data_IF_866857488060
#
_entry.id   IF_866857488060
#
_cell.length_a   1.000
_cell.length_b   1.000
_cell.length_c   1.000
_cell.angle_alpha   90.00
_cell.angle_beta   90.00
_cell.angle_gamma   90.00
#
_symmetry.space_group_name_H-M   'P 1'
#
loop_
_entity.id
_entity.type
_entity.pdbx_description
1 polymer ?
#
# COMPACT_ATOMS: atom_id res chain seq x y z
N UNK A 1 -1.49 -16.43 -9.12
CA UNK A 1 -1.38 -17.32 -7.77
C UNK A 1 -1.99 -18.30 -7.22
N UNK A 2 -2.72 -17.13 -6.44
CA UNK A 2 -3.15 -17.44 -5.02
C UNK A 2 -4.90 -17.34 -5.48
N UNK A 3 -5.05 -16.62 -6.14
CA UNK A 3 -6.40 -15.68 -5.83
C UNK A 3 -7.42 -16.89 -6.26
N UNK A 4 -8.96 -16.82 -5.32
CA UNK A 4 -9.69 -17.23 -6.00
C UNK A 4 -10.89 -16.75 -6.59
N UNK A 5 -10.21 -15.54 -6.99
CA UNK A 5 -11.86 -14.27 -7.72
C UNK A 5 -11.67 -13.66 -8.76
N UNK A 6 -12.54 -12.74 -9.47
CA UNK A 6 -11.64 -11.93 -10.52
C UNK A 6 -10.88 -10.72 -9.73
N UNK A 7 -9.92 -10.32 -10.70
CA UNK A 7 -8.92 -9.03 -10.15
C UNK A 7 -9.12 -8.16 -10.82
N UNK A 8 -9.21 -6.49 -10.39
CA UNK A 8 -8.96 -5.69 -11.46
C UNK A 8 -7.96 -5.06 -11.13
N UNK A 9 -6.71 -4.89 -11.58
CA UNK A 9 -5.46 -3.82 -11.28
C UNK A 9 -5.64 -2.80 -11.97
N UNK A 10 -5.60 -1.72 -10.88
CA UNK A 10 -5.39 -0.16 -11.42
C UNK A 10 -3.83 0.41 -11.20
N UNK A 11 -3.31 0.74 -12.14
CA UNK A 11 -2.05 1.00 -12.69
C UNK A 11 -1.70 2.31 -12.89
N UNK A 12 -1.23 3.77 -12.15
CA UNK A 12 -0.53 4.29 -11.95
C UNK A 12 0.52 4.88 -12.86
N UNK A 13 0.87 5.35 -13.82
CA UNK A 13 2.09 4.81 -14.37
C UNK A 13 2.10 6.31 -14.96
N UNK A 14 3.32 6.61 -16.51
CA UNK A 14 3.57 6.95 -17.44
C UNK A 14 3.10 6.30 -18.48
N UNK A 15 3.11 7.20 -19.66
CA UNK A 15 2.40 6.80 -20.45
C UNK A 15 3.23 5.54 -21.43
N UNK A 16 4.50 5.82 -21.27
CA UNK A 16 5.38 4.77 -21.70
C UNK A 16 6.03 3.84 -21.24
N UNK A 17 5.18 3.59 -20.03
CA UNK A 17 5.40 2.12 -19.34
C UNK A 17 4.72 1.13 -19.75
N UNK A 18 3.27 1.91 -20.18
CA UNK A 18 1.76 1.13 -20.82
C UNK A 18 2.49 -0.38 -21.69
N UNK A 19 3.02 -0.20 -22.71
CA UNK A 19 3.58 -1.20 -23.82
C UNK A 19 4.50 -2.03 -22.81
N UNK A 20 5.17 -1.57 -21.90
CA UNK A 20 5.86 -2.60 -20.92
C UNK A 20 5.15 -3.49 -20.39
N UNK A 21 4.17 -2.98 -19.17
CA UNK A 21 2.97 -3.61 -18.55
C UNK A 21 2.42 -4.64 -19.52
N UNK A 22 1.65 -3.87 -20.67
CA UNK A 22 1.22 -4.82 -21.29
C UNK A 22 1.91 -6.40 -21.97
N UNK A 23 2.65 -6.12 -22.12
CA UNK A 23 3.92 -7.43 -22.41
C UNK A 23 3.39 -8.03 -21.33
N UNK A 24 3.69 -7.88 -20.15
CA UNK A 24 3.71 -8.90 -19.45
C UNK A 24 2.48 -9.70 -18.58
N UNK A 25 1.16 -9.02 -19.08
CA UNK A 25 0.05 -9.49 -18.78
C UNK A 25 -0.31 -10.43 -19.85
N UNK A 26 0.29 -9.93 -21.46
CA UNK A 26 0.06 -10.79 -22.21
C UNK A 26 -0.01 -12.00 -22.18
N UNK A 27 1.49 -12.44 -21.23
CA UNK A 27 1.58 -13.64 -20.27
C UNK A 27 1.22 -14.60 -19.90
N UNK A 28 -0.53 -14.23 -19.61
CA UNK A 28 -1.81 -14.67 -18.55
C UNK A 28 -2.90 -15.28 -20.13
N UNK A 29 -2.57 -15.99 -20.80
CA UNK A 29 -3.25 -16.46 -21.81
C UNK A 29 -4.03 -17.26 -21.41
N UNK A 30 -4.48 -18.17 -20.25
CA UNK A 30 -5.51 -18.60 -19.55
C UNK A 30 -5.58 -18.77 -18.69
N UNK A 31 -5.95 -17.34 -17.45
CA UNK A 31 -6.15 -17.28 -16.17
C UNK A 31 -6.86 -18.01 -15.46
N UNK A 32 -7.48 -18.29 -14.30
CA UNK A 32 -8.19 -19.03 -13.77
C UNK A 32 -9.71 -18.11 -13.76
N UNK A 33 -9.47 -16.91 -14.16
CA UNK A 33 -10.74 -15.88 -13.26
C UNK A 33 -10.55 -14.70 -13.89
N UNK A 34 -11.42 -13.94 -14.53
CA UNK A 34 -11.21 -12.91 -15.36
C UNK A 34 -10.53 -11.75 -14.26
N UNK A 35 -9.58 -11.16 -15.03
CA UNK A 35 -8.27 -10.38 -15.34
C UNK A 35 -8.59 -8.74 -15.74
N UNK A 36 -8.90 -7.65 -15.42
CA UNK A 36 -9.09 -6.35 -15.67
C UNK A 36 -7.76 -5.59 -15.39
N UNK A 37 -7.24 -4.87 -16.21
CA UNK A 37 -6.05 -3.78 -16.29
C UNK A 37 -6.65 -2.75 -16.18
N UNK A 38 -6.67 -1.56 -16.19
CA UNK A 38 -7.10 -0.34 -16.25
C UNK A 38 -5.55 0.43 -15.86
N UNK A 39 -4.88 1.34 -16.81
CA UNK A 39 -3.83 1.98 -16.82
C UNK A 39 -4.23 3.66 -16.76
N UNK A 40 -4.06 4.45 -15.93
CA UNK A 40 -4.32 5.61 -15.59
C UNK A 40 -2.76 6.63 -15.83
N UNK A 41 -2.62 7.08 -16.92
CA UNK A 41 -1.62 7.64 -17.43
C UNK A 41 -1.06 9.22 -16.98
N UNK A 42 -0.11 9.47 -15.87
CA UNK A 42 -0.13 10.80 -15.30
C UNK A 42 1.63 10.86 -15.65
N UNK A 43 1.30 12.36 -15.66
CA UNK A 43 3.10 12.80 -15.68
C UNK A 43 3.69 13.02 -14.54
N UNK A 44 4.87 13.56 -13.76
CA UNK A 44 5.61 13.45 -12.35
C UNK A 44 4.94 15.47 -12.67
N UNK A 45 4.95 16.22 -13.46
CA UNK A 45 4.17 17.25 -13.42
C UNK A 45 3.08 17.65 -12.84
N UNK A 46 1.93 16.77 -13.36
CA UNK A 46 0.52 16.31 -12.97
C UNK A 46 0.18 16.05 -11.49
N UNK A 47 1.40 15.37 -10.81
CA UNK A 47 1.20 14.92 -9.29
C UNK A 47 1.74 15.95 -8.73
N UNK A 48 3.26 16.75 -9.19
CA UNK A 48 3.74 18.29 -8.51
C UNK A 48 2.66 19.06 -8.08
N UNK A 49 2.05 19.29 -9.48
CA UNK A 49 0.80 20.54 -9.37
C UNK A 49 -0.29 20.21 -8.50
N UNK A 50 -0.77 19.19 -8.45
CA UNK A 50 -1.83 18.57 -7.79
C UNK A 50 -1.33 19.09 -6.24
N UNK A 51 -0.65 18.49 -5.80
CA UNK A 51 0.66 18.41 -4.47
C UNK A 51 0.87 19.94 -4.12
N UNK A 52 0.90 20.90 -5.09
CA UNK A 52 1.11 22.30 -5.10
C UNK A 52 0.19 22.59 -4.05
N UNK A 53 -1.24 22.21 -4.69
CA UNK A 53 -2.74 22.61 -4.89
C UNK A 53 -3.05 22.25 -3.25
N UNK A 54 -2.43 20.97 -2.81
CA UNK A 54 -2.46 20.64 -1.01
C UNK A 54 -1.86 21.40 -0.34
N UNK A 55 -0.57 21.74 -0.87
CA UNK A 55 -0.06 22.17 0.46
C UNK A 55 1.17 21.40 1.13
N UNK A 56 1.55 20.85 -0.11
CA UNK A 56 2.67 19.67 0.30
C UNK A 56 3.52 19.20 -0.98
N UNK A 57 4.87 18.67 -0.68
CA UNK A 57 6.54 19.09 -1.11
C UNK A 57 6.64 17.65 -1.88
N UNK A 58 7.83 18.20 -2.05
CA UNK A 58 8.99 17.72 -2.91
C UNK A 58 9.34 16.45 -3.41
N UNK A 59 8.73 15.15 -3.07
CA UNK A 59 9.06 13.97 -3.58
C UNK A 59 7.71 13.17 -4.43
N UNK A 60 7.66 14.04 -5.48
CA UNK A 60 6.33 13.84 -6.43
C UNK A 60 6.23 12.55 -6.71
N UNK A 61 6.90 11.85 -7.12
CA UNK A 61 6.68 10.49 -7.82
C UNK A 61 6.19 9.35 -6.37
N UNK A 62 6.58 9.56 -5.16
CA UNK A 62 5.79 8.74 -4.12
C UNK A 62 4.87 9.32 -3.66
N UNK A 63 4.23 11.02 -3.88
CA UNK A 63 3.56 10.96 -3.62
C UNK A 63 2.23 10.97 -3.92
N UNK A 64 2.12 10.37 -5.17
CA UNK A 64 1.24 9.96 -6.29
C UNK A 64 0.03 9.23 -5.12
N UNK A 65 0.44 8.18 -4.46
CA UNK A 65 -0.22 7.47 -3.67
C UNK A 65 -1.40 8.09 -2.74
N UNK A 66 -0.85 9.42 -2.51
CA UNK A 66 -1.66 10.02 -1.80
C UNK A 66 -2.86 10.89 -2.37
N UNK A 67 -2.86 10.79 -3.41
CA UNK A 67 -4.10 11.59 -4.37
C UNK A 67 -4.65 10.34 -5.41
N UNK A 68 -4.37 9.06 -5.26
CA UNK A 68 -4.76 7.62 -5.71
C UNK A 68 -6.46 8.14 -6.11
N UNK A 69 -7.28 8.05 -4.84
CA UNK A 69 -8.71 8.43 -4.73
C UNK A 69 -9.41 9.62 -6.21
N UNK A 70 -8.51 10.79 -6.41
CA UNK A 70 -8.66 11.49 -6.95
C UNK A 70 -8.43 11.03 -8.90
N UNK A 71 -8.41 9.94 -8.62
CA UNK A 71 -8.23 9.54 -10.56
C UNK A 71 -8.74 8.58 -10.55
N UNK A 72 -9.26 7.64 -9.54
CA UNK A 72 -9.71 6.04 -9.50
C UNK A 72 -11.29 6.35 -9.39
N UNK A 73 -11.76 7.48 -9.90
CA UNK A 73 -13.16 7.90 -9.79
C UNK A 73 -14.60 6.96 -9.87
N UNK A 74 -14.32 5.80 -10.41
CA UNK A 74 -15.33 4.76 -10.47
C UNK A 74 -15.01 3.75 -9.67
N UNK A 75 -13.78 3.44 -8.57
CA UNK A 75 -13.16 2.94 -7.95
C UNK A 75 -14.02 3.35 -6.25
N UNK A 76 -14.47 2.65 -5.90
CA UNK A 76 -15.08 2.91 -4.28
C UNK A 76 -13.92 2.45 -3.01
N UNK A 77 -13.32 1.00 -2.93
CA UNK A 77 -12.53 0.40 -2.62
C UNK A 77 -11.22 0.19 -3.43
N UNK A 78 -10.21 -0.02 -2.69
CA UNK A 78 -8.88 -0.62 -3.42
C UNK A 78 -7.68 -1.22 -2.45
N UNK A 79 -7.43 -1.77 -2.64
CA UNK A 79 -6.28 -2.43 -1.93
C UNK A 79 -4.93 -1.69 -2.48
N UNK A 80 -4.24 -1.29 -2.16
CA UNK A 80 -2.94 -0.54 -2.14
C UNK A 80 -1.74 -1.32 -2.18
N UNK A 81 -0.81 -1.66 -3.15
CA UNK A 81 0.31 -2.60 -2.47
C UNK A 81 1.46 -1.92 -3.06
N UNK A 82 2.72 -2.22 -2.86
CA UNK A 82 3.68 -1.69 -3.71
C UNK A 82 4.50 -2.35 -4.02
N UNK A 83 5.36 -2.65 -5.11
CA UNK A 83 6.30 -3.40 -6.30
C UNK A 83 6.88 -4.49 -5.84
N UNK A 84 7.18 -4.85 -4.22
CA UNK A 84 8.50 -5.53 -4.04
C UNK A 84 7.45 -6.01 -3.07
N UNK A 85 6.40 -6.47 -2.98
CA UNK A 85 5.64 -7.51 -1.97
C UNK A 85 5.38 -8.79 -2.90
N UNK A 86 5.08 -9.79 -2.35
CA UNK A 86 4.23 -10.64 -2.86
C UNK A 86 3.67 -11.59 -1.61
N UNK A 87 2.03 -11.99 -2.28
CA UNK A 87 0.87 -12.60 -1.78
C UNK A 87 1.79 -13.86 -1.26
N UNK A 88 1.62 -14.33 -0.16
CA UNK A 88 1.69 -16.20 0.32
C UNK A 88 0.34 -16.71 0.26
N UNK A 89 -0.63 -15.69 0.53
CA UNK A 89 -2.11 -16.31 0.39
C UNK A 89 -3.05 -15.61 -0.27
N UNK A 90 -4.64 -15.74 -0.77
CA UNK A 90 -5.37 -15.65 -1.40
C UNK A 90 -5.98 -13.87 -1.49
N UNK A 91 -5.17 -12.89 -2.55
CA UNK A 91 -5.56 -11.05 -1.77
C UNK A 91 -7.38 -11.14 -1.34
N UNK A 92 -7.92 -12.38 -1.63
CA UNK A 92 -9.49 -12.13 -0.71
C UNK A 92 -9.05 -12.27 0.45
N UNK A 93 -8.58 -12.99 1.17
CA UNK A 93 -8.27 -12.96 2.66
C UNK A 93 -8.17 -11.60 2.87
N UNK A 94 -6.93 -10.32 2.27
CA UNK A 94 -6.85 -9.17 2.77
C UNK A 94 -8.08 -8.41 2.39
N UNK A 95 -8.98 -8.89 1.00
CA UNK A 95 -10.27 -7.82 0.85
C UNK A 95 -10.99 -7.73 1.90
N UNK A 96 -11.09 -9.53 2.91
CA UNK A 96 -12.42 -9.12 3.71
C UNK A 96 -11.99 -8.36 4.77
N UNK A 97 -10.72 -7.67 4.92
CA UNK A 97 -10.82 -6.66 6.13
C UNK A 97 -11.27 -5.44 5.66
N UNK A 98 -11.85 -5.44 4.64
CA UNK A 98 -12.95 -3.99 4.58
C UNK A 98 -13.80 -4.56 5.33
N UNK A 99 -14.74 -5.85 5.20
CA UNK A 99 -16.03 -5.62 6.53
C UNK A 99 -15.77 -5.43 7.94
N UNK A 100 -14.32 -5.31 8.39
CA UNK A 100 -14.30 -4.54 9.72
C UNK A 100 -14.13 -2.79 9.84
N UNK A 101 -14.31 -2.56 8.29
CA UNK A 101 -14.68 -0.93 8.31
C UNK A 101 -15.54 -0.61 8.90
N UNK A 102 -15.50 0.99 9.74
CA UNK A 102 -17.08 1.72 9.90
C UNK A 102 -17.13 2.00 8.92
N UNK A 103 -18.70 2.89 8.91
CA UNK A 103 -18.71 3.79 8.06
C UNK A 103 -17.73 5.24 7.85
N UNK A 104 -16.91 5.93 8.95
CA UNK A 104 -16.15 6.82 8.77
C UNK A 104 -14.53 6.04 8.77
N UNK A 105 -14.32 4.67 8.41
CA UNK A 105 -13.18 4.35 8.40
C UNK A 105 -12.58 4.94 6.76
N UNK A 106 -11.59 5.45 6.42
CA UNK A 106 -11.08 5.88 5.84
C UNK A 106 -10.28 4.92 4.82
N UNK A 107 -9.15 4.17 5.86
CA UNK A 107 -8.29 3.89 5.58
C UNK A 107 -7.72 2.80 6.73
N UNK A 108 -6.93 1.59 5.89
CA UNK A 108 -6.42 0.97 6.84
C UNK A 108 -4.55 0.29 6.46
N UNK A 109 -3.75 0.43 7.43
CA UNK A 109 -2.37 -0.09 6.77
C UNK A 109 -1.23 -0.25 8.08
N UNK A 110 -0.54 -0.89 8.20
CA UNK A 110 0.21 -1.95 9.23
C UNK A 110 0.79 -0.65 9.98
N UNK A 111 0.31 -0.71 11.92
CA UNK A 111 1.22 0.26 12.58
C UNK A 111 1.23 -1.27 13.64
N UNK A 112 2.79 -0.15 14.65
CA UNK A 112 3.01 -0.90 16.14
C UNK A 112 2.47 -0.23 17.11
N UNK A 113 0.89 0.08 16.74
CA UNK A 113 -0.28 0.14 18.16
C UNK A 113 -0.22 2.32 17.78
N UNK A 114 -1.34 2.24 18.89
CA UNK A 114 -1.41 3.58 18.62
C UNK A 114 0.04 4.85 18.85
N UNK A 115 0.79 4.25 19.55
CA UNK A 115 1.98 4.93 19.88
C UNK A 115 2.80 5.15 18.59
N UNK A 116 2.51 4.22 17.67
CA UNK A 116 3.59 4.52 15.94
C UNK A 116 3.98 5.99 15.81
N UNK A 117 5.26 6.30 15.70
CA UNK A 117 6.43 6.87 14.89
C UNK A 117 6.04 6.88 13.23
N UNK A 118 6.21 8.19 12.18
CA UNK A 118 6.16 7.81 11.05
C UNK A 118 7.25 6.80 10.27
N UNK A 119 7.89 5.93 10.99
CA UNK A 119 8.97 4.86 10.55
C UNK A 119 8.33 3.64 11.09
N UNK A 120 7.35 3.47 11.80
CA UNK A 120 6.88 2.33 12.53
C UNK A 120 5.34 2.40 11.67
N UNK A 121 4.87 2.95 10.85
CA UNK A 121 3.80 2.27 9.86
C UNK A 121 4.31 2.16 8.71
N UNK A 122 3.51 1.86 7.75
CA UNK A 122 4.00 0.77 6.22
C UNK A 122 3.08 1.41 5.19
N UNK A 123 2.93 2.57 4.66
CA UNK A 123 2.43 3.01 3.52
C UNK A 123 2.35 2.01 1.77
N UNK A 124 3.04 0.74 1.87
CA UNK A 124 3.26 -0.20 1.04
C UNK A 124 2.19 -0.84 0.85
N UNK A 125 1.46 -1.13 1.89
CA UNK A 125 -0.12 -1.65 1.88
C UNK A 125 -1.18 -1.08 2.48
N UNK A 126 -2.14 -0.51 1.64
CA UNK A 126 -3.08 -0.07 2.51
C UNK A 126 -4.48 -0.70 1.94
N UNK A 127 -5.57 -0.75 3.36
CA UNK A 127 -6.85 -0.59 2.40
C UNK A 127 -7.30 0.94 2.42
N UNK A 128 -7.55 0.72 1.19
CA UNK A 128 -8.52 2.45 1.18
C UNK A 128 -9.74 2.65 0.69
N UNK A 129 -10.30 3.74 1.16
CA UNK A 129 -12.10 3.67 0.79
C UNK A 129 -11.87 4.99 0.25
N UNK A 130 -12.13 5.00 -1.22
CA UNK A 130 -12.05 6.19 -1.83
C UNK A 130 -13.21 7.00 -2.30
N UNK A 131 -14.24 6.37 -1.94
CA UNK A 131 -15.93 7.17 -1.96
C UNK A 131 -15.71 8.12 -0.65
N UNK A 132 -15.14 7.65 0.10
CA UNK A 132 -14.91 8.35 1.73
C UNK A 132 -13.95 9.76 1.13
N UNK A 133 -13.12 9.11 1.19
CA UNK A 133 -11.84 10.13 0.14
C UNK A 133 -11.97 11.43 -0.65
N UNK A 134 -13.16 11.18 -1.89
CA UNK A 134 -13.30 11.90 -2.41
C UNK A 134 -14.77 12.59 -1.97
N UNK A 135 -15.42 12.33 -0.78
CA UNK A 135 -16.63 13.34 -0.55
C UNK A 135 -16.27 14.87 -0.70
N UNK A 136 -17.31 15.52 -0.96
CA UNK A 136 -17.16 17.00 -1.64
C UNK A 136 -17.08 17.76 -0.06
N UNK A 137 -17.95 17.29 0.52
CA UNK A 137 -18.05 18.19 2.14
C UNK A 137 -16.79 17.64 2.95
N UNK A 138 -15.72 16.92 2.35
CA UNK A 138 -14.75 16.65 3.82
C UNK A 138 -13.95 15.75 2.67
N UNK A 139 -13.02 16.45 1.84
CA UNK A 139 -12.30 16.23 0.86
C UNK A 139 -10.97 15.80 1.97
N UNK A 140 -9.81 14.21 1.53
CA UNK A 140 -9.17 14.24 2.17
C UNK A 140 -7.89 15.25 2.14
N UNK A 141 -7.46 15.66 0.85
CA UNK A 141 -6.48 16.68 0.68
C UNK A 141 -7.35 17.83 0.01
N UNK A 142 -6.76 19.25 1.20
CA UNK A 142 -7.08 20.52 0.07
C UNK A 142 -7.01 20.38 -0.70
N UNK A 143 -7.30 21.70 -1.44
CA UNK A 143 -6.78 22.08 -2.84
C UNK A 143 -7.43 23.40 -2.89
N UNK A 144 -5.99 24.14 -3.71
CA UNK A 144 -6.48 26.14 -4.24
C UNK A 144 -7.28 26.24 -5.01
N UNK A 145 -7.85 24.94 -6.06
CA UNK A 145 -9.15 25.55 -7.13
C UNK A 145 -10.32 25.34 -6.35
N UNK A 146 -10.03 24.90 -4.49
CA UNK A 146 -11.96 24.44 -4.24
C UNK A 146 -11.20 25.47 -2.82
N UNK A 147 -11.17 26.63 -2.74
CA UNK A 147 -11.16 27.73 -1.40
C UNK A 147 -11.87 26.84 -0.31
N UNK A 148 -12.94 26.69 -0.02
CA UNK A 148 -13.48 26.07 1.12
C UNK A 148 -12.97 24.73 1.92
N UNK A 149 -11.94 23.83 0.96
CA UNK A 149 -11.38 23.02 1.27
C UNK A 149 -10.57 23.18 2.10
N UNK A 150 -9.98 24.47 1.69
CA UNK A 150 -8.84 25.07 2.90
C UNK A 150 -9.26 25.13 4.72
N UNK A 151 -10.34 24.85 4.54
CA UNK A 151 -11.03 24.65 6.40
C UNK A 151 -12.06 23.45 6.31
N UNK A 152 -12.67 23.00 5.24
CA UNK A 152 -13.19 21.65 5.53
C UNK A 152 -12.22 20.31 5.19
N UNK A 153 -11.35 20.11 4.41
CA UNK A 153 -10.73 18.67 4.15
C UNK A 153 -10.06 18.41 5.44
N UNK A 154 -9.80 16.91 5.10
CA UNK A 154 -9.87 15.77 6.23
C UNK A 154 -8.11 16.55 6.86
N UNK A 155 -7.40 16.63 5.97
CA UNK A 155 -5.82 16.96 6.30
C UNK A 155 -5.82 18.23 6.85
N UNK A 156 -6.58 19.49 6.82
CA UNK A 156 -6.39 20.84 7.47
C UNK A 156 -6.01 20.83 8.86
N UNK A 157 -7.06 20.03 9.48
CA UNK A 157 -6.56 19.87 11.08
C UNK A 157 -5.32 18.91 11.45
N UNK A 158 -4.78 18.13 11.00
CA UNK A 158 -3.79 17.28 11.42
C UNK A 158 -2.54 17.68 10.95
N UNK A 159 -2.63 18.62 9.94
CA UNK A 159 -1.34 19.48 9.42
C UNK A 159 -1.20 20.47 10.40
N UNK A 160 -2.31 21.28 10.72
CA UNK A 160 -1.98 22.36 11.64
C UNK A 160 -1.68 21.78 13.04
N UNK A 161 -2.12 21.03 13.51
CA UNK A 161 -1.91 20.32 14.64
C UNK A 161 -0.50 19.42 14.61
N UNK A 162 0.00 19.18 13.47
CA UNK A 162 1.17 18.00 13.18
C UNK A 162 2.55 19.53 13.54
N UNK A 163 2.54 20.97 12.81
CA UNK A 163 2.92 21.96 13.03
C UNK A 163 2.84 22.77 14.21
N UNK A 164 1.73 22.64 15.12
CA UNK A 164 1.99 23.57 15.99
C UNK A 164 2.36 22.38 17.29
N UNK A 165 1.85 21.67 17.73
CA UNK A 165 1.93 20.27 18.81
C UNK A 165 2.97 19.39 18.17
N UNK A 166 3.10 19.29 17.29
CA UNK A 166 4.44 18.15 17.12
C UNK A 166 4.10 16.87 16.83
N UNK A 167 4.74 16.07 15.96
CA UNK A 167 4.60 14.46 15.57
C UNK A 167 6.16 13.76 16.40
N UNK A 168 5.63 12.67 16.70
CA UNK A 168 6.79 11.10 17.03
C UNK A 168 7.71 11.78 15.75
N UNK A 169 9.55 12.27 16.42
CA UNK A 169 10.46 11.69 15.72
C UNK A 169 10.70 10.52 14.93
N UNK A 170 11.27 9.73 14.28
CA UNK A 170 11.68 8.51 13.89
C UNK A 170 12.90 8.17 13.91
N UNK A 171 13.76 9.43 14.31
CA UNK A 171 15.47 9.65 14.53
C UNK A 171 15.77 9.46 16.19
N UNK A 172 14.87 10.25 16.86
CA UNK A 172 14.92 10.85 18.08
C UNK A 172 13.85 10.36 18.82
N UNK A 173 14.01 10.09 20.32
CA UNK A 173 13.33 9.76 21.27
C UNK A 173 12.67 11.31 21.45
N UNK A 174 12.38 12.34 20.58
CA UNK A 174 11.95 13.61 20.63
C UNK A 174 10.47 13.64 19.81
N UNK A 175 9.40 15.09 20.16
CA UNK A 175 8.29 15.51 19.71
C UNK A 175 8.92 16.76 18.42
N UNK A 176 8.68 16.48 17.06
CA UNK A 176 9.19 17.70 16.22
C UNK A 176 7.89 18.03 15.19
N UNK A 177 8.28 19.23 15.15
CA UNK A 177 7.24 20.30 13.80
C UNK A 177 7.06 19.31 12.65
N UNK A 178 5.61 18.83 12.46
CA UNK A 178 5.93 18.52 10.77
C UNK A 178 6.15 19.39 9.96
N UNK A 179 6.52 18.89 9.05
CA UNK A 179 6.64 19.88 7.52
C UNK A 179 5.76 19.05 6.22
N UNK A 180 4.71 19.83 6.12
CA UNK A 180 3.63 19.41 4.89
C UNK A 180 4.75 19.21 3.24
N UNK A 181 5.82 20.32 3.31
CA UNK A 181 6.47 20.01 1.74
C UNK A 181 7.71 19.20 1.98
N UNK A 182 8.45 18.69 3.71
CA UNK A 182 9.23 17.30 3.72
C UNK A 182 9.05 16.56 4.70
N UNK A 183 7.48 15.98 4.33
CA UNK A 183 7.40 14.68 5.19
C UNK A 183 8.32 13.59 5.64
N UNK A 184 8.28 12.79 6.79
CA UNK A 184 9.26 12.18 6.67
C UNK A 184 8.78 11.06 5.90
N UNK A 185 9.66 10.14 5.25
CA UNK A 185 9.26 9.06 4.11
C UNK A 185 7.70 9.00 3.41
N UNK A 186 8.13 10.86 2.92
CA UNK A 186 7.45 11.30 1.88
C UNK A 186 5.69 10.71 2.08
N UNK A 187 4.86 10.00 1.70
CA UNK A 187 3.38 10.29 1.84
C UNK A 187 3.41 9.09 2.97
N UNK A 188 3.90 8.49 3.50
CA UNK A 188 4.01 7.54 4.82
C UNK A 188 3.94 8.79 5.71
N UNK A 189 4.82 9.96 5.93
CA UNK A 189 4.49 10.78 6.69
C UNK A 189 3.03 11.72 6.63
N UNK A 190 2.81 12.09 5.67
CA UNK A 190 1.45 12.59 5.55
C UNK A 190 -0.01 11.56 6.42
N UNK A 191 0.49 10.51 5.66
CA UNK A 191 -0.63 9.24 6.34
C UNK A 191 -0.30 9.22 7.64
N UNK A 192 0.61 8.98 8.12
CA UNK A 192 0.78 9.53 10.10
C UNK A 192 0.14 10.52 10.37
N UNK A 193 0.54 11.58 10.27
CA UNK A 193 0.22 12.74 11.05
C UNK A 193 -1.68 12.81 10.37
N UNK A 194 -2.07 12.81 9.56
CA UNK A 194 -3.77 12.07 9.45
C UNK A 194 -4.07 11.54 10.47
N UNK A 195 -3.62 10.17 10.35
CA UNK A 195 -4.01 9.26 11.79
C UNK A 195 -3.49 9.55 13.06
N UNK A 196 -2.26 10.15 13.15
CA UNK A 196 -2.51 10.47 14.58
C UNK A 196 -3.57 11.49 15.17
N UNK A 197 -3.60 13.06 14.32
CA UNK A 197 -4.59 13.46 14.68
C UNK A 197 -6.22 13.29 14.64
N UNK A 198 -6.46 11.84 14.00
CA UNK A 198 -7.68 11.27 13.15
C UNK A 198 -7.64 9.92 13.60
N UNK A 199 -7.76 9.35 14.94
CA UNK A 199 -7.13 7.91 15.30
C UNK A 199 -8.76 7.24 14.53
N UNK A 200 -9.65 7.88 14.77
CA UNK A 200 -10.92 6.97 14.39
C UNK A 200 -11.29 6.43 13.05
N UNK A 201 -10.53 7.78 12.12
CA UNK A 201 -10.21 6.92 10.84
C UNK A 201 -9.79 6.24 10.10
N UNK A 202 -9.33 6.04 11.00
CA UNK A 202 -8.10 4.63 10.47
C UNK A 202 -8.18 3.78 11.46
N UNK A 203 -7.84 2.02 11.08
CA UNK A 203 -7.54 1.21 11.67
C UNK A 203 -6.51 0.05 11.38
N UNK A 204 -5.51 -0.37 12.22
CA UNK A 204 -5.02 -1.09 12.32
C UNK A 204 -4.30 -2.43 11.67
N UNK A 205 -3.69 -2.52 10.58
CA UNK A 205 -4.09 -3.80 9.70
C UNK A 205 -3.00 -4.88 10.14
N UNK A 206 -3.63 -6.19 10.45
CA UNK A 206 -2.20 -6.85 11.23
C UNK A 206 -1.03 -6.72 10.48
N UNK A 207 -0.01 -7.26 10.96
CA UNK A 207 1.63 -6.75 10.54
C UNK A 207 1.97 -8.20 10.22
N UNK A 208 0.90 -8.62 9.53
CA UNK A 208 0.71 -10.39 8.74
C UNK A 208 1.23 -9.88 7.44
N UNK A 209 0.24 -8.54 7.24
CA UNK A 209 0.16 -8.06 5.34
C UNK A 209 1.54 -7.36 5.25
N UNK A 210 2.46 -7.29 6.23
CA UNK A 210 3.30 -6.35 6.05
C UNK A 210 4.50 -7.11 6.59
N UNK A 211 5.00 -8.27 6.74
CA UNK A 211 6.08 -9.43 7.15
C UNK A 211 7.14 -8.61 6.07
N UNK A 212 8.14 -7.65 6.70
CA UNK A 212 9.25 -6.56 6.19
C UNK A 212 10.35 -6.94 6.21
N UNK A 213 11.17 -6.87 5.18
CA UNK A 213 12.79 -6.91 5.27
C UNK A 213 13.23 -5.93 6.37
N UNK A 214 12.80 -4.42 6.47
CA UNK A 214 13.05 -3.37 7.19
C UNK A 214 12.67 -4.09 9.04
N UNK A 215 11.79 -4.98 9.13
CA UNK A 215 11.72 -5.56 10.51
C UNK A 215 11.93 -6.93 10.56
N UNK A 216 12.98 -7.33 9.56
CA UNK A 216 13.78 -8.56 9.71
C UNK A 216 12.36 -9.10 9.59
N UNK A 217 11.33 -9.56 8.78
CA UNK A 217 10.23 -10.52 8.45
C UNK A 217 10.14 -10.90 10.11
N UNK A 218 9.87 -9.72 10.51
CA UNK A 218 9.36 -10.35 11.79
C UNK A 218 9.64 -11.63 12.49
N UNK A 219 10.92 -11.71 12.68
CA UNK A 219 11.35 -12.82 12.93
C UNK A 219 11.06 -14.42 12.48
N UNK A 220 10.14 -14.09 11.70
CA UNK A 220 9.40 -15.83 11.12
C UNK A 220 10.13 -16.26 9.98
N UNK A 221 10.41 -17.44 10.13
CA UNK A 221 10.96 -18.03 9.27
C UNK A 221 10.11 -19.37 8.76
N UNK A 222 10.62 -20.01 7.49
CA UNK A 222 10.06 -21.72 6.91
C UNK A 222 10.68 -21.98 8.00
N UNK A 223 10.05 -23.28 8.35
CA UNK A 223 11.15 -24.37 8.97
C UNK A 223 12.18 -24.95 8.41
N UNK A 224 12.99 -25.64 9.37
CA UNK A 224 13.88 -26.65 9.21
C UNK A 224 13.55 -27.63 9.26
N UNK A 225 14.39 -28.50 8.55
CA UNK A 225 14.28 -30.02 8.55
C UNK A 225 15.50 -30.14 9.55
N UNK A 226 15.06 -31.01 10.76
CA UNK A 226 15.98 -31.28 11.94
C UNK A 226 17.24 -32.91 11.25
N UNK A 227 18.36 -33.17 11.75
CA UNK A 227 19.04 -34.08 11.57
C UNK A 227 18.44 -35.41 10.93
N UNK A 228 17.74 -36.05 11.49
CA UNK A 228 16.36 -36.95 10.76
C UNK A 228 15.60 -36.52 9.59
N UNK A 229 15.71 -35.56 9.28
CA UNK A 229 14.83 -34.58 7.80
C UNK A 229 13.20 -34.79 8.49
N UNK A 230 13.10 -35.00 9.85
CA UNK A 230 11.71 -34.21 10.66
C UNK A 230 11.31 -32.62 10.32
N UNK A 231 10.34 -32.34 10.46
CA UNK A 231 9.86 -30.92 10.60
C UNK A 231 10.03 -30.67 11.92
N UNK A 232 10.36 -29.83 12.63
CA UNK A 232 10.85 -29.68 13.89
C UNK A 232 10.56 -28.47 14.27
N UNK A 233 9.52 -27.61 13.70
CA UNK A 233 8.95 -26.74 14.10
C UNK A 233 7.81 -26.41 14.80
N UNK A 234 7.47 -26.13 15.87
CA UNK A 234 6.47 -25.80 16.90
C UNK A 234 5.42 -24.39 16.57
N UNK A 235 4.71 -24.18 16.97
CA UNK A 235 4.08 -22.82 17.44
C UNK A 235 4.64 -22.00 18.18
N UNK A 236 5.24 -22.88 19.81
CA UNK A 236 6.35 -22.18 20.80
C UNK A 236 7.23 -21.64 20.30
N UNK A 237 8.40 -22.49 19.54
CA UNK A 237 9.38 -22.12 18.77
C UNK A 237 9.38 -20.59 17.69
N UNK A 238 8.23 -20.62 17.27
CA UNK A 238 7.84 -19.85 15.92
C UNK A 238 7.69 -18.05 16.76
N UNK A 239 6.65 -18.42 18.02
CA UNK A 239 6.24 -17.50 18.73
C UNK A 239 7.76 -16.50 19.61
N UNK A 240 8.34 -18.20 19.96
CA UNK A 240 9.85 -17.40 20.77
C UNK A 240 10.69 -16.04 19.70
N UNK A 241 10.82 -16.53 18.19
CA UNK A 241 11.18 -16.27 17.31
C UNK A 241 10.53 -14.84 16.29
N UNK A 242 9.42 -14.29 16.94
CA UNK A 242 8.62 -13.26 16.63
C UNK A 242 9.59 -11.75 17.50
N UNK A 243 9.49 -11.18 16.44
CA UNK A 243 10.10 -9.59 16.85
C UNK A 243 9.99 -8.50 16.31
N UNK A 244 10.01 -7.02 16.61
CA UNK A 244 9.26 -6.13 16.30
C UNK A 244 8.13 -5.83 16.37
N UNK A 245 7.22 -6.53 16.99
CA UNK A 245 5.88 -6.17 17.67
C UNK A 245 5.13 -5.66 18.68
N UNK A 246 6.38 -5.21 19.29
CA UNK A 246 6.24 -4.03 20.43
C UNK A 246 4.84 -3.71 20.36
N UNK A 247 3.98 -3.08 21.14
CA UNK A 247 2.80 -1.98 20.64
C UNK A 247 1.52 -2.62 19.92
N UNK A 248 2.11 -3.46 18.99
CA UNK A 248 0.85 -4.04 17.87
C UNK A 248 -0.21 -4.54 18.51
N UNK A 249 -0.53 -5.02 19.96
CA UNK A 249 -1.61 -5.85 20.07
C UNK A 249 -1.32 -7.18 19.77
N UNK A 250 0.04 -7.82 18.58
CA UNK A 250 0.24 -8.93 17.83
C UNK A 250 1.00 -9.59 18.28
N UNK A 251 1.60 -9.31 19.22
CA UNK A 251 2.85 -9.76 20.37
C UNK A 251 3.12 -11.37 20.59
N UNK A 252 2.07 -11.50 20.88
CA UNK A 252 1.33 -12.81 21.50
C UNK A 252 0.56 -13.75 20.49
N UNK A 253 0.31 -13.28 19.61
CA UNK A 253 -0.64 -14.02 18.53
C UNK A 253 0.27 -14.52 17.20
N UNK A 254 0.37 -15.84 17.07
CA UNK A 254 0.99 -16.63 15.96
C UNK A 254 0.86 -16.22 14.86
N UNK A 255 1.62 -15.46 14.15
CA UNK A 255 2.03 -14.47 12.57
C UNK A 255 1.89 -15.58 11.64
N UNK A 256 0.62 -15.57 10.82
CA UNK A 256 0.45 -16.30 9.86
C UNK A 256 0.99 -15.70 8.54
N UNK A 257 2.25 -15.55 8.20
CA UNK A 257 2.73 -14.41 7.02
C UNK A 257 1.09 -14.31 5.34
N UNK A 258 0.55 -13.10 5.13
CA UNK A 258 -0.16 -12.90 3.96
C UNK A 258 0.60 -12.43 2.86
N UNK A 259 1.53 -11.47 3.27
CA UNK A 259 2.31 -10.89 2.13
C UNK A 259 4.07 -10.93 2.76
N UNK A 260 5.28 -11.07 2.00
CA UNK A 260 5.92 -10.65 1.86
C UNK A 260 6.15 -9.34 1.75
N UNK A 261 7.86 -8.53 1.96
CA UNK A 261 7.86 -7.48 1.46
C UNK A 261 9.18 -7.19 1.75
N UNK A 262 9.64 -6.82 0.72
CA UNK A 262 11.58 -6.90 0.55
C UNK A 262 11.67 -5.21 0.29
N UNK A 263 11.58 -4.63 1.39
CA UNK A 263 11.78 -3.08 1.68
C UNK A 263 12.92 -3.35 1.97
N UNK A 264 13.71 -1.63 1.99
CA UNK A 264 15.18 -1.54 2.51
C UNK A 264 16.17 -2.01 2.28
N UNK A 265 16.38 -3.01 1.16
CA UNK A 265 17.33 -3.32 0.60
C UNK A 265 18.69 -2.83 -0.53
N UNK A 266 17.57 -1.75 -0.77
CA UNK A 266 18.74 -0.84 -1.57
C UNK A 266 19.33 -1.31 -2.65
N UNK A 267 17.92 -1.85 -3.62
CA UNK A 267 18.15 -2.78 -4.91
C UNK A 267 17.60 -2.14 -6.25
N UNK A 268 17.92 -2.23 -7.39
CA UNK A 268 17.10 -1.64 -8.30
C UNK A 268 15.94 -2.11 -8.74
N UNK A 269 16.34 -4.08 -8.74
CA UNK A 269 15.34 -5.01 -8.80
C UNK A 269 15.44 -5.87 -7.77
N UNK A 270 14.61 -5.70 -7.07
CA UNK A 270 14.43 -6.99 -5.52
C UNK A 270 14.54 -8.12 -5.54
N UNK A 271 13.64 -8.41 -6.68
CA UNK A 271 13.15 -10.05 -7.15
C UNK A 271 14.32 -10.53 -8.61
N UNK A 272 15.26 -9.60 -8.55
CA UNK A 272 16.77 -10.16 -9.16
C UNK A 272 18.13 -10.33 -8.10
N UNK A 273 17.23 -9.66 -7.03
CA UNK A 273 18.68 -9.68 -6.52
C UNK A 273 19.19 -10.89 -5.29
N UNK A 274 20.30 -11.76 -5.91
CA UNK A 274 20.34 -12.80 -5.46
C UNK A 274 20.18 -13.20 -3.95
N UNK A 275 20.97 -12.58 -2.76
CA UNK A 275 20.20 -13.01 -1.58
C UNK A 275 18.78 -13.50 -1.60
N UNK A 276 18.30 -12.45 -1.93
CA UNK A 276 15.89 -13.08 -1.72
C UNK A 276 15.80 -13.99 -2.58
N UNK A 277 17.25 -14.40 -3.52
CA UNK A 277 16.83 -16.39 -3.80
C UNK A 277 17.97 -17.34 -3.01
N UNK A 278 18.72 -16.87 -2.44
CA UNK A 278 19.19 -17.37 -1.20
C UNK A 278 18.40 -18.54 -0.57
N UNK A 279 18.91 -20.22 -0.80
CA UNK A 279 17.93 -21.66 0.34
C UNK A 279 18.23 -21.20 1.76
N UNK A 280 19.44 -20.86 2.05
CA UNK A 280 19.73 -20.42 3.58
C UNK A 280 19.24 -18.91 3.79
N UNK A 281 18.25 -18.76 2.99
CA UNK A 281 17.56 -17.23 3.63
C UNK A 281 15.96 -17.52 4.02
N UNK A 282 15.53 -16.63 4.75
CA UNK A 282 14.14 -17.23 5.55
C UNK A 282 13.40 -17.51 4.55
N UNK A 283 12.75 -16.98 3.41
CA UNK A 283 11.93 -17.05 2.34
C UNK A 283 12.08 -17.76 1.43
N UNK A 284 14.20 -17.46 1.05
CA UNK A 284 14.66 -17.65 -0.73
C UNK A 284 14.33 -19.04 -1.04
N UNK A 285 13.99 -19.55 -0.57
CA UNK A 285 13.28 -21.10 -1.35
C UNK A 285 11.53 -20.56 -2.14
N UNK A 286 11.03 -19.91 -0.75
CA UNK A 286 9.48 -19.29 -1.42
C UNK A 286 9.50 -18.37 -2.47
N UNK A 287 10.79 -17.21 -2.49
CA UNK A 287 10.88 -15.74 -3.21
C UNK A 287 11.23 -16.51 -4.78
N UNK A 288 12.19 -17.62 -4.81
CA UNK A 288 12.44 -18.32 -6.01
C UNK A 288 11.42 -19.38 -6.55
N UNK A 289 10.70 -19.82 -6.02
CA UNK A 289 9.25 -20.66 -6.40
C UNK A 289 8.30 -20.04 -6.91
N UNK A 290 8.16 -18.75 -6.31
CA UNK A 290 7.07 -17.38 -6.76
C UNK A 290 7.72 -16.97 -8.28
N UNK A 291 9.17 -16.95 -8.32
CA UNK A 291 9.46 -15.99 -9.68
C UNK A 291 9.21 -17.20 -10.65
N UNK A 292 10.08 -18.39 -10.66
CA UNK A 292 10.36 -19.29 -11.96
C UNK A 292 9.20 -19.67 -11.80
N UNK A 293 8.32 -20.11 -11.05
CA UNK A 293 6.74 -20.75 -11.79
C UNK A 293 5.80 -19.77 -11.77
N UNK A 294 5.55 -18.83 -11.43
CA UNK A 294 4.55 -18.31 -11.59
C UNK A 294 3.37 -18.04 -13.11
N UNK A 295 4.28 -17.94 -13.89
CA UNK A 295 3.89 -17.96 -15.16
C UNK A 295 3.07 -19.39 -16.12
N UNK A 296 3.81 -20.46 -15.08
CA UNK A 296 2.86 -21.72 -15.03
C UNK A 296 1.47 -21.45 -14.10
N UNK A 297 1.57 -21.10 -13.08
CA UNK A 297 0.37 -21.17 -12.27
C UNK A 297 -0.68 -19.69 -12.32
N UNK A 298 -0.08 -18.57 -13.00
CA UNK A 298 -1.22 -17.65 -13.26
C UNK A 298 -2.08 -18.68 -14.88
N UNK A 299 -1.35 -19.46 -15.38
CA UNK A 299 -2.11 -19.88 -16.75
C UNK A 299 -3.07 -21.24 -16.52
N UNK A 300 -3.51 -21.55 -15.08
CA UNK A 300 -3.59 -22.73 -14.62
C UNK A 300 -5.62 -22.59 -15.35
N UNK A 301 -6.04 -21.47 -15.64
CA UNK A 301 -7.70 -21.90 -16.37
C UNK A 301 -7.62 -22.96 -17.15
N UNK A 302 -8.77 -22.79 -17.55
CA UNK A 302 -9.40 -23.61 -19.10
C UNK A 302 -9.60 -22.82 -20.36
N UNK A 303 -9.35 -21.36 -20.26
CA UNK A 303 -9.84 -20.86 -21.18
C UNK A 303 -10.70 -19.87 -21.64
N UNK A 304 -11.66 -20.17 -20.66
CA UNK A 304 -12.89 -19.67 -20.56
C UNK A 304 -12.92 -17.95 -19.99
N UNK A 305 -11.79 -17.48 -19.18
CA UNK A 305 -11.27 -16.45 -19.11
C UNK A 305 -10.02 -15.76 -19.32
N UNK A 306 -10.19 -14.47 -19.32
CA UNK A 306 -9.30 -13.85 -20.05
C UNK A 306 -8.94 -12.52 -19.49
N UNK A 307 -7.65 -12.06 -19.75
CA UNK A 307 -7.20 -10.43 -19.36
C UNK A 307 -7.80 -9.11 -20.21
N UNK A 308 -8.33 -8.38 -19.37
CA UNK A 308 -8.48 -7.28 -20.22
C UNK A 308 -7.89 -6.18 -19.79
N UNK A 309 -7.51 -5.26 -21.32
CA UNK A 309 -6.87 -3.81 -20.51
C UNK A 309 -7.71 -2.94 -21.21
N UNK A 310 -7.28 -1.68 -20.54
CA UNK A 310 -8.13 0.01 -20.95
C UNK A 310 -7.22 0.86 -20.41
N UNK A 311 -6.80 2.09 -21.40
CA UNK A 311 -6.39 3.13 -20.29
C UNK A 311 -7.26 3.96 -20.67
N UNK A 312 -6.81 4.76 -19.25
CA UNK A 312 -8.21 5.72 -18.96
C UNK A 312 -7.51 7.14 -19.75
N UNK A 313 -8.50 7.68 -20.38
CA UNK A 313 -8.36 8.48 -21.22
C UNK A 313 -8.17 10.31 -20.57
N UNK A 314 -9.03 9.96 -19.45
CA UNK A 314 -9.35 11.24 -18.05
C UNK A 314 -8.42 11.59 -17.14
N UNK A 315 -7.22 11.37 -16.99
CA UNK A 315 -6.77 12.24 -15.89
C UNK A 315 -6.82 13.40 -14.76
N UNK A 316 -7.74 13.19 -15.59
CA UNK A 316 -8.08 14.96 -14.20
C UNK A 316 -8.42 14.08 -12.55
N UNK A 317 -7.76 15.53 -12.09
CA UNK A 317 -8.03 15.25 -10.70
C UNK A 317 -9.25 15.32 -10.16
N UNK A 318 -9.57 15.12 -9.26
CA UNK A 318 -11.16 15.18 -8.78
C UNK A 318 -11.28 16.63 -8.19
N UNK A 319 -10.17 17.59 -7.88
CA UNK A 319 -10.30 18.98 -7.18
C UNK A 319 -10.75 19.53 -9.06
N UNK A 320 -10.08 19.48 -9.95
CA UNK A 320 -10.06 19.59 -10.95
C UNK A 320 -12.03 19.82 -11.68
N UNK A 321 -12.15 18.28 -11.69
CA UNK A 321 -13.42 17.99 -11.83
C UNK A 321 -14.51 18.94 -11.26
N UNK A 322 -14.06 18.42 -9.55
CA UNK A 322 -15.40 19.91 -8.70
C UNK A 322 -15.20 20.92 -9.35
N UNK A 323 -14.14 22.05 -9.43
CA UNK A 323 -13.59 23.45 -10.01
C UNK A 323 -14.56 23.69 -10.85
N UNK A 324 -14.50 23.06 -12.22
CA UNK A 324 -15.28 22.86 -13.80
C UNK A 324 -16.45 22.84 -13.30
N UNK A 325 -16.93 21.93 -12.55
CA UNK A 325 -18.53 21.67 -12.22
C UNK A 325 -19.34 23.13 -11.47
N UNK A 326 -18.85 23.64 -10.45
CA UNK A 326 -18.52 24.90 -9.85
C UNK A 326 -18.94 25.89 -10.90
N UNK A 327 -17.96 26.49 -12.00
CA UNK A 327 -17.85 27.05 -12.53
C UNK A 327 -18.94 26.90 -13.63
N UNK A 328 -19.70 25.69 -13.97
CA UNK A 328 -20.63 25.58 -15.14
C UNK A 328 -22.11 26.02 -14.36
N UNK A 329 -22.26 25.99 -12.91
CA UNK A 329 -23.85 26.32 -12.39
C UNK A 329 -23.59 27.50 -12.23
#
# INVERSE_FOLDING_TARGET
MYTSRPLHFHLICTEDNIAYMEKKFALFPRPAYAIEVTYYPITVERVRDRGHRAGIGEQWNVLSKVFMHELLVDVDKTIFMDTDMIFLVDPLELWNEFNKFEPYTLMSFPTLGPTSHPGQICSCIMLMNFTLMRNPSAMFMPSTLLPDTQHSSLAVLPFARGISDGIPSPIADETVSFDPYNPFFADQGIFHVIWLYRPTMFRHLSLRWDVSTCRQQLGISLGSFGDELEEDMSEEDQLGRQLALEGSGEEHTLMSPGILHFNCQDKDDIWLFEENHNPSARFGPMVTTALRYKWIWLNRGDGTSSVKTRTETDSRWWDERLAEAQTRR
#
